data_IF_170253163615
#
_entry.id   IF_170253163615
#
_cell.length_a   1.000
_cell.length_b   1.000
_cell.length_c   1.000
_cell.angle_alpha   90.00
_cell.angle_beta   90.00
_cell.angle_gamma   90.00
#
_symmetry.space_group_name_H-M   'P 1'
#
loop_
_entity.id
_entity.type
_entity.pdbx_description
1 polymer ?
#
# COMPACT_ATOMS: atom_id res chain seq x y z
N UNK A 1 -23.48 -64.85 -0.68
CA UNK A 1 -24.37 -63.85 -1.55
C UNK A 1 -23.38 -62.83 -1.52
N UNK A 2 -23.10 -62.43 -2.90
CA UNK A 2 -22.48 -61.44 -3.17
C UNK A 2 -23.59 -59.99 -3.50
N UNK A 3 -22.82 -58.85 -3.50
CA UNK A 3 -23.90 -58.00 -3.97
C UNK A 3 -22.96 -56.78 -4.44
N UNK A 4 -23.21 -56.13 -5.54
CA UNK A 4 -22.99 -55.54 -6.55
C UNK A 4 -22.34 -54.33 -6.65
N UNK A 5 -21.33 -53.96 -7.00
CA UNK A 5 -20.68 -52.74 -7.53
C UNK A 5 -21.27 -51.89 -8.35
N UNK A 6 -21.44 -50.65 -8.43
CA UNK A 6 -22.45 -49.75 -8.91
C UNK A 6 -20.60 -49.15 -9.82
N UNK A 7 -20.63 -49.03 -11.08
CA UNK A 7 -20.39 -48.41 -11.90
C UNK A 7 -20.71 -47.32 -12.54
N UNK A 8 -20.02 -46.38 -12.03
CA UNK A 8 -20.03 -44.85 -12.09
C UNK A 8 -18.72 -44.68 -13.43
N UNK A 9 -19.11 -44.40 -14.67
CA UNK A 9 -18.72 -43.87 -15.84
C UNK A 9 -18.89 -42.50 -15.68
N UNK A 10 -17.17 -41.81 -15.93
CA UNK A 10 -17.02 -41.07 -16.41
C UNK A 10 -17.10 -39.24 -16.26
N UNK A 11 -16.47 -38.71 -15.62
CA UNK A 11 -16.05 -36.87 -16.24
C UNK A 11 -14.75 -36.70 -16.54
N UNK A 12 -14.17 -36.13 -17.48
CA UNK A 12 -13.09 -35.84 -17.86
C UNK A 12 -12.59 -34.34 -17.29
N UNK A 13 -11.46 -34.32 -17.06
CA UNK A 13 -10.46 -33.25 -17.02
C UNK A 13 -10.01 -32.71 -15.59
N UNK A 14 -8.49 -33.25 -15.83
CA UNK A 14 -7.60 -32.97 -15.30
C UNK A 14 -6.93 -31.50 -15.11
N UNK A 15 -7.74 -30.78 -13.51
CA UNK A 15 -6.38 -29.95 -13.24
C UNK A 15 -6.55 -30.26 -11.99
N UNK A 16 -5.34 -31.36 -11.48
CA UNK A 16 -5.12 -31.13 -10.16
C UNK A 16 -4.19 -30.19 -9.56
N UNK A 17 -5.18 -29.62 -9.04
CA UNK A 17 -4.27 -28.29 -7.93
C UNK A 17 -4.66 -29.01 -6.89
N UNK A 18 -3.22 -29.07 -6.53
CA UNK A 18 -2.91 -29.65 -5.40
C UNK A 18 -3.42 -29.17 -3.94
N UNK A 19 -4.02 -29.71 -3.30
CA UNK A 19 -4.42 -29.07 -2.01
C UNK A 19 -3.45 -28.68 -1.18
N UNK A 20 -3.23 -27.51 -0.93
CA UNK A 20 -2.70 -26.22 -0.36
C UNK A 20 -2.40 -27.29 1.20
N UNK A 21 -1.53 -28.04 1.27
CA UNK A 21 -1.10 -28.37 2.82
C UNK A 21 -1.50 -27.01 3.84
N UNK A 22 -2.23 -28.54 4.62
CA UNK A 22 -2.50 -27.34 6.09
C UNK A 22 -1.11 -27.28 7.04
N UNK A 23 -0.93 -25.49 6.77
CA UNK A 23 0.44 -25.38 7.79
C UNK A 23 -0.30 -25.20 8.84
N UNK A 24 0.05 -26.18 9.90
CA UNK A 24 -0.48 -26.25 11.38
C UNK A 24 0.38 -25.38 12.27
N UNK A 25 1.48 -24.86 12.16
CA UNK A 25 2.02 -23.73 12.97
C UNK A 25 1.59 -22.41 12.48
N UNK A 26 1.19 -21.54 14.09
CA UNK A 26 1.02 -20.51 14.14
C UNK A 26 1.64 -19.39 13.07
N UNK A 27 1.00 -18.94 12.10
CA UNK A 27 1.59 -18.00 11.44
C UNK A 27 2.48 -17.08 11.73
N UNK A 28 3.15 -16.71 12.78
CA UNK A 28 4.45 -15.96 12.62
C UNK A 28 4.92 -15.12 11.04
N UNK A 29 4.28 -13.79 10.87
CA UNK A 29 4.52 -13.16 10.55
C UNK A 29 6.18 -12.38 9.97
N UNK A 30 6.41 -11.72 10.89
CA UNK A 30 8.19 -11.51 11.01
C UNK A 30 8.74 -13.17 11.37
N UNK A 31 10.16 -12.73 9.96
CA UNK A 31 11.09 -13.46 9.71
C UNK A 31 12.30 -13.08 10.16
N UNK A 32 13.56 -13.05 10.69
CA UNK A 32 14.74 -12.32 10.01
C UNK A 32 15.93 -13.75 9.89
N UNK A 33 16.61 -12.88 8.75
CA UNK A 33 17.67 -14.07 7.98
C UNK A 33 19.18 -13.36 8.59
N UNK A 34 19.62 -14.21 9.22
CA UNK A 34 20.72 -14.22 10.17
C UNK A 34 21.87 -14.80 8.85
N UNK A 35 22.99 -14.20 8.92
CA UNK A 35 24.02 -14.15 8.39
C UNK A 35 25.47 -14.55 9.20
N UNK A 36 25.64 -15.82 9.15
CA UNK A 36 26.95 -16.08 9.80
C UNK A 36 27.85 -16.48 8.94
N UNK A 37 29.27 -15.84 9.12
CA UNK A 37 30.61 -15.99 8.33
C UNK A 37 31.55 -17.19 8.88
N UNK A 38 31.77 -18.28 9.06
CA UNK A 38 32.65 -19.31 9.23
C UNK A 38 34.15 -19.49 8.02
N UNK A 39 35.08 -18.89 8.59
CA UNK A 39 36.08 -18.69 7.40
C UNK A 39 35.47 -18.53 6.42
N UNK A 40 35.37 -19.45 4.90
CA UNK A 40 34.85 -20.02 3.93
C UNK A 40 32.98 -19.70 3.70
N UNK A 41 32.84 -20.32 4.87
CA UNK A 41 31.25 -21.05 4.46
C UNK A 41 30.42 -20.14 5.25
N UNK A 42 29.56 -19.48 4.07
CA UNK A 42 28.35 -18.98 4.95
C UNK A 42 27.21 -19.75 5.17
N UNK A 43 27.03 -19.44 6.38
CA UNK A 43 25.81 -20.00 7.06
C UNK A 43 24.78 -18.88 7.25
N UNK A 44 23.20 -19.41 6.22
CA UNK A 44 22.17 -18.20 6.52
C UNK A 44 20.96 -19.64 7.38
N UNK A 45 20.76 -18.87 8.35
CA UNK A 45 19.45 -19.11 9.23
C UNK A 45 18.63 -17.83 9.22
N UNK A 46 17.10 -18.89 9.12
CA UNK A 46 15.76 -18.01 9.15
C UNK A 46 15.54 -18.25 10.81
N UNK A 47 15.39 -17.04 11.71
CA UNK A 47 15.14 -16.89 13.06
C UNK A 47 13.53 -16.99 12.82
N UNK A 48 12.80 -17.22 13.53
CA UNK A 48 11.50 -16.38 13.64
C UNK A 48 11.58 -15.41 14.93
N UNK A 49 10.72 -13.96 15.11
CA UNK A 49 11.39 -13.26 15.76
C UNK A 49 9.61 -12.73 16.24
N UNK A 50 9.62 -13.21 17.99
CA UNK A 50 8.34 -13.01 18.40
C UNK A 50 7.51 -11.26 17.80
N UNK A 51 6.49 -11.48 18.07
CA UNK A 51 5.99 -10.35 17.76
C UNK A 51 5.06 -9.61 18.60
N UNK A 52 6.12 -8.27 18.87
CA UNK A 52 6.08 -7.70 20.80
C UNK A 52 5.43 -6.72 20.75
N UNK A 53 4.30 -6.09 19.64
CA UNK A 53 3.29 -5.44 19.91
C UNK A 53 1.95 -5.67 20.17
N UNK A 54 2.23 -5.26 21.47
CA UNK A 54 0.95 -5.31 22.38
C UNK A 54 -0.47 -4.27 22.07
N UNK A 55 -0.12 -3.78 20.90
CA UNK A 55 -0.94 -2.12 20.91
C UNK A 55 -2.61 -2.84 20.30
N UNK A 56 -3.33 -2.02 20.78
CA UNK A 56 -4.83 -2.05 20.31
C UNK A 56 -4.98 -2.45 19.19
N UNK A 57 -5.33 -3.43 18.51
CA UNK A 57 -5.49 -3.62 16.94
C UNK A 57 -6.99 -2.71 17.02
N UNK A 58 -7.10 -2.50 15.86
CA UNK A 58 -8.71 -2.14 15.53
C UNK A 58 -9.26 -3.13 14.86
N UNK A 59 -10.23 -3.63 14.79
CA UNK A 59 -10.90 -4.53 14.85
C UNK A 59 -11.55 -4.26 13.48
N UNK A 60 -10.97 -5.19 12.41
CA UNK A 60 -11.27 -5.83 11.23
C UNK A 60 -12.54 -6.25 10.69
N UNK A 61 -13.15 -6.05 10.00
CA UNK A 61 -14.25 -6.85 9.49
C UNK A 61 -13.89 -7.49 8.47
N UNK A 62 -14.09 -8.78 8.16
CA UNK A 62 -13.76 -9.31 6.65
C UNK A 62 -14.46 -8.60 5.60
N UNK A 63 -15.29 -7.82 5.61
CA UNK A 63 -16.07 -7.46 4.26
C UNK A 63 -15.34 -5.46 4.15
N UNK A 64 -14.62 -4.55 5.24
CA UNK A 64 -14.63 -3.70 4.52
C UNK A 64 -13.07 -3.24 5.18
N UNK A 65 -12.21 -2.76 4.87
CA UNK A 65 -10.68 -2.40 4.50
C UNK A 65 -10.53 -2.33 5.55
N UNK A 66 -9.74 -2.13 6.50
CA UNK A 66 -8.97 -1.50 8.21
C UNK A 66 -9.50 0.33 8.34
N UNK A 67 -8.76 0.54 7.40
CA UNK A 67 -9.46 2.19 7.07
C UNK A 67 -10.97 2.62 6.65
N UNK A 68 -11.39 1.47 5.96
CA UNK A 68 -12.26 2.01 5.77
C UNK A 68 -13.56 2.06 6.69
N UNK A 69 -12.87 0.97 7.99
CA UNK A 69 -14.06 0.45 9.02
C UNK A 69 -14.02 1.24 10.47
N UNK A 70 -12.84 2.04 9.93
CA UNK A 70 -12.32 3.25 11.09
C UNK A 70 -13.51 4.29 10.19
N UNK A 71 -14.26 4.78 11.09
CA UNK A 71 -15.25 6.23 10.33
C UNK A 71 -14.19 6.97 11.18
N UNK A 72 -12.95 7.53 10.08
CA UNK A 72 -12.01 8.40 10.58
C UNK A 72 -12.75 9.38 9.56
N UNK A 73 -12.79 10.46 10.44
CA UNK A 73 -13.74 11.72 9.83
C UNK A 73 -12.77 12.13 8.51
N UNK A 74 -11.91 12.04 8.85
CA UNK A 74 -10.22 12.99 8.43
C UNK A 74 -9.54 12.18 7.56
N UNK A 75 -9.68 12.81 6.35
CA UNK A 75 -8.92 11.73 4.81
C UNK A 75 -7.38 11.66 5.19
N UNK A 76 -6.22 10.91 5.31
CA UNK A 76 -5.09 10.54 5.89
C UNK A 76 -4.21 11.47 5.11
N UNK A 77 -3.56 12.23 5.58
CA UNK A 77 -2.43 12.80 4.59
C UNK A 77 -0.57 12.62 5.01
N UNK A 78 -0.07 13.19 4.22
CA UNK A 78 1.08 12.89 4.59
C UNK A 78 1.70 13.20 5.94
N UNK A 79 1.40 13.89 6.38
CA UNK A 79 1.83 14.24 7.44
C UNK A 79 1.55 13.69 9.08
N UNK A 80 0.53 12.95 8.68
CA UNK A 80 0.09 11.53 9.49
C UNK A 80 1.07 10.46 9.49
N UNK A 81 2.56 10.94 10.05
CA UNK A 81 3.44 10.03 9.97
C UNK A 81 3.34 8.69 10.73
N UNK A 82 2.29 8.41 12.31
CA UNK A 82 1.92 7.33 12.98
C UNK A 82 1.40 6.81 12.27
N UNK A 83 0.33 7.04 11.89
CA UNK A 83 -0.52 5.95 10.67
C UNK A 83 0.66 5.91 9.77
N UNK A 84 1.08 5.91 8.99
CA UNK A 84 2.18 5.85 7.92
C UNK A 84 3.04 4.54 8.09
N UNK A 85 3.39 5.07 9.42
CA UNK A 85 4.69 4.48 10.00
C UNK A 85 4.13 2.65 10.07
N UNK A 86 2.88 2.46 10.39
CA UNK A 86 2.14 1.04 10.09
C UNK A 86 2.23 0.22 9.42
N UNK A 87 2.43 0.98 7.91
CA UNK A 87 2.38 0.40 6.74
C UNK A 87 3.50 0.02 5.84
N UNK A 88 4.64 0.50 6.77
CA UNK A 88 5.84 0.52 6.26
C UNK A 88 6.94 -0.26 6.87
N UNK A 89 8.47 -0.86 6.32
CA UNK A 89 8.90 -1.80 6.42
C UNK A 89 9.95 -0.07 7.46
N UNK A 90 11.44 -1.02 8.37
CA UNK A 90 12.13 -0.58 8.51
C UNK A 90 12.86 0.11 7.31
N UNK A 91 13.19 0.17 6.06
CA UNK A 91 13.61 0.31 4.85
C UNK A 91 12.53 1.90 4.41
N UNK A 92 11.73 2.14 4.84
CA UNK A 92 10.80 2.91 4.75
C UNK A 92 9.93 2.78 3.60
N UNK A 93 10.09 1.22 2.56
CA UNK A 93 9.69 0.79 1.71
C UNK A 93 7.92 0.74 2.35
N UNK A 94 6.90 1.17 1.57
CA UNK A 94 5.27 0.18 1.67
C UNK A 94 5.05 -1.37 1.73
N UNK A 95 4.14 -1.71 2.52
CA UNK A 95 4.10 -3.35 2.38
C UNK A 95 2.96 -3.64 1.79
N UNK A 96 2.82 -4.50 1.25
CA UNK A 96 2.69 -5.08 -0.26
C UNK A 96 0.49 -5.33 0.42
N UNK A 97 -0.05 -4.78 -0.53
CA UNK A 97 -1.67 -4.74 -0.05
C UNK A 97 -1.84 -6.48 0.21
N UNK A 98 -1.43 -7.61 0.17
CA UNK A 98 -2.09 -8.70 0.28
C UNK A 98 -1.46 -8.68 2.04
N UNK A 99 -0.26 -7.77 2.80
CA UNK A 99 -0.05 -7.96 4.28
C UNK A 99 -1.20 -6.86 4.90
N UNK A 100 -1.03 -5.33 4.35
CA UNK A 100 -1.84 -4.44 5.01
C UNK A 100 -3.39 -4.64 4.84
N UNK A 101 -4.18 -5.81 4.06
CA UNK A 101 -5.20 -6.04 4.19
C UNK A 101 -6.35 -4.74 3.75
N UNK A 102 -5.41 -4.10 2.54
CA UNK A 102 -6.34 -2.74 2.37
C UNK A 102 -6.68 -3.02 0.93
N UNK A 103 -7.72 -2.24 0.83
CA UNK A 103 -8.48 -1.92 -0.48
C UNK A 103 -7.76 -1.26 -1.50
N UNK A 104 -7.68 -1.32 -2.93
CA UNK A 104 -6.74 -0.93 -3.77
C UNK A 104 -6.68 0.57 -3.73
N UNK A 105 -7.57 1.40 -3.82
CA UNK A 105 -7.80 3.00 -3.37
C UNK A 105 -7.30 3.44 -2.03
N UNK A 106 -6.91 2.57 -0.93
CA UNK A 106 -6.94 3.11 -0.07
C UNK A 106 -5.19 2.83 0.12
N UNK A 107 -4.63 1.60 -0.25
CA UNK A 107 -3.44 0.91 -0.94
C UNK A 107 -2.64 2.19 -1.35
N UNK A 108 -3.19 2.73 -2.79
CA UNK A 108 -2.50 3.58 -4.06
C UNK A 108 -2.48 4.94 -2.49
N UNK A 109 -3.60 5.22 -1.98
CA UNK A 109 -3.06 6.26 -1.25
C UNK A 109 -2.17 6.78 -0.42
N UNK A 110 -2.38 5.22 0.42
CA UNK A 110 -0.79 5.45 1.48
C UNK A 110 0.60 5.50 1.12
N UNK A 111 0.59 4.92 -0.34
CA UNK A 111 1.75 4.68 -1.39
C UNK A 111 1.88 6.21 -1.54
N UNK A 112 1.23 6.97 -2.01
CA UNK A 112 1.27 8.23 -2.35
C UNK A 112 1.27 9.63 -1.09
N UNK A 113 1.12 8.98 -0.02
CA UNK A 113 1.37 9.86 1.27
C UNK A 113 2.31 9.72 1.54
N UNK A 114 3.08 8.39 1.67
CA UNK A 114 4.58 8.18 2.20
C UNK A 114 5.38 8.50 1.51
N UNK A 115 5.10 8.62 -0.40
CA UNK A 115 5.99 9.18 -1.17
C UNK A 115 5.98 10.78 -0.69
N UNK A 116 4.86 11.32 -0.52
CA UNK A 116 5.15 12.65 -0.79
C UNK A 116 5.76 12.91 1.00
N UNK A 117 5.49 12.37 2.06
CA UNK A 117 6.53 12.10 3.19
C UNK A 117 7.75 12.18 3.23
N UNK A 118 8.47 11.60 2.62
CA UNK A 118 9.88 11.19 2.45
C UNK A 118 10.44 12.23 1.61
N UNK A 119 9.42 13.43 0.85
CA UNK A 119 9.66 14.14 0.06
C UNK A 119 9.40 15.30 0.63
N UNK A 120 8.56 15.33 1.89
CA UNK A 120 8.62 16.28 2.91
C UNK A 120 9.81 16.02 4.22
N UNK A 121 10.87 15.28 3.92
CA UNK A 121 11.59 14.91 4.88
C UNK A 121 11.29 14.34 6.06
N UNK A 122 10.23 14.05 6.08
CA UNK A 122 9.40 13.33 7.61
C UNK A 122 9.91 12.35 8.55
N UNK A 123 10.88 11.63 7.21
CA UNK A 123 10.78 9.87 7.72
C UNK A 123 12.44 10.02 7.85
N UNK A 124 13.93 10.42 8.46
CA UNK A 124 14.85 10.98 8.55
C UNK A 124 15.46 8.97 8.75
N UNK A 125 15.15 8.48 9.41
CA UNK A 125 15.36 7.06 10.00
C UNK A 125 15.30 6.10 9.06
N UNK A 126 14.54 6.41 8.13
CA UNK A 126 13.79 5.56 7.04
C UNK A 126 14.02 5.40 5.31
N UNK A 127 15.19 6.02 5.34
CA UNK A 127 15.80 6.74 4.02
C UNK A 127 17.05 5.92 3.61
N UNK A 128 17.20 5.24 2.65
CA UNK A 128 18.59 4.59 2.52
C UNK A 128 18.91 5.74 1.68
N UNK A 129 20.60 5.78 2.61
CA UNK A 129 21.66 6.86 1.73
C UNK A 129 21.61 7.24 0.13
N UNK A 130 20.99 6.60 -0.72
CA UNK A 130 20.87 6.76 -1.80
C UNK A 130 19.87 7.83 -2.41
N UNK A 131 18.88 7.86 -1.31
CA UNK A 131 18.08 8.81 -1.52
C UNK A 131 18.16 10.05 -1.71
N UNK A 132 19.44 10.52 -0.66
CA UNK A 132 19.87 11.90 -0.35
C UNK A 132 20.46 12.26 -1.29
N UNK A 133 21.29 11.25 -2.00
CA UNK A 133 22.17 12.08 -3.66
C UNK A 133 21.31 13.06 -4.34
N UNK A 134 19.85 12.68 -4.81
CA UNK A 134 19.36 13.83 -5.15
C UNK A 134 19.27 15.13 -4.53
N UNK A 135 19.24 16.44 -4.70
CA UNK A 135 19.56 17.41 -4.33
C UNK A 135 17.94 18.28 -4.03
N UNK A 136 17.13 17.61 -4.03
CA UNK A 136 15.39 17.37 -3.86
C UNK A 136 14.84 17.62 -2.46
N UNK A 137 15.90 17.18 -1.46
CA UNK A 137 15.80 17.20 -0.16
C UNK A 137 16.13 18.53 0.51
N UNK A 138 16.63 19.47 -0.57
CA UNK A 138 16.97 21.04 -0.03
C UNK A 138 16.16 22.08 -0.13
N UNK A 139 14.82 21.50 -0.75
CA UNK A 139 13.91 22.78 -0.03
C UNK A 139 12.91 21.91 0.83
N UNK A 140 11.92 22.53 1.50
CA UNK A 140 11.05 22.62 1.84
C UNK A 140 9.96 22.41 1.05
N UNK A 141 9.06 21.15 1.11
CA UNK A 141 7.99 20.65 0.10
C UNK A 141 7.01 20.24 1.19
N UNK A 142 6.10 21.00 0.79
CA UNK A 142 4.37 20.59 1.13
C UNK A 142 3.24 20.27 0.05
N UNK A 143 2.48 19.45 0.87
CA UNK A 143 1.10 18.90 -0.27
C UNK A 143 -0.02 19.05 0.69
N UNK A 144 -0.67 19.31 -0.02
CA UNK A 144 -2.25 19.79 0.51
C UNK A 144 -3.09 18.56 0.34
N UNK A 145 -2.88 17.84 -0.58
CA UNK A 145 -3.57 16.64 -1.01
C UNK A 145 -2.76 15.49 -1.70
N UNK A 146 -3.30 14.11 -1.32
CA UNK A 146 -2.56 12.85 -1.89
C UNK A 146 -2.48 12.84 -3.54
N UNK A 147 -3.07 13.51 -3.55
CA UNK A 147 -3.13 13.91 -5.53
C UNK A 147 -2.00 14.91 -5.95
N UNK A 148 -1.90 16.03 -5.01
CA UNK A 148 -1.12 17.27 -5.29
C UNK A 148 -0.13 17.11 -6.40
N UNK A 149 1.04 16.10 -5.82
CA UNK A 149 1.75 15.78 -6.97
C UNK A 149 1.45 15.72 -8.50
N UNK A 150 0.55 15.59 -8.83
CA UNK A 150 -0.12 14.88 -10.14
C UNK A 150 -0.77 15.93 -11.09
N UNK A 151 -1.29 17.16 -9.63
CA UNK A 151 -2.30 18.07 -10.54
C UNK A 151 -1.24 18.84 -11.18
N UNK A 152 -1.65 18.73 -12.45
CA UNK A 152 -0.98 19.74 -13.34
C UNK A 152 -1.27 21.30 -12.71
N UNK A 153 0.08 22.24 -12.83
CA UNK A 153 -0.20 23.37 -12.03
C UNK A 153 -0.47 24.67 -13.42
N UNK A 154 -1.44 25.09 -13.56
CA UNK A 154 -1.72 25.90 -14.72
C UNK A 154 -0.84 27.05 -14.14
N UNK A 155 0.36 27.96 -14.67
CA UNK A 155 0.86 29.55 -14.18
C UNK A 155 0.23 30.16 -15.29
N UNK A 156 -0.64 31.22 -15.06
CA UNK A 156 -0.71 31.94 -15.93
C UNK A 156 0.19 33.34 -15.55
N UNK A 157 0.87 33.88 -16.62
CA UNK A 157 1.80 34.60 -16.73
C UNK A 157 0.87 36.08 -16.87
N UNK A 158 1.50 37.23 -16.23
CA UNK A 158 0.90 38.30 -17.05
C UNK A 158 0.92 38.32 -18.27
N UNK A 159 0.22 38.84 -19.76
CA UNK A 159 0.70 39.04 -21.11
C UNK A 159 0.42 37.72 -21.69
N UNK A 160 0.12 36.25 -21.24
CA UNK A 160 0.34 35.01 -22.15
C UNK A 160 -1.21 35.55 -22.50
N UNK A 161 -1.72 35.76 -23.81
CA UNK A 161 -3.63 35.39 -24.31
C UNK A 161 -3.65 34.22 -24.56
N UNK A 162 -4.12 33.58 -23.69
CA UNK A 162 -4.48 31.76 -23.91
C UNK A 162 -6.08 32.62 -24.66
N UNK A 163 -6.19 31.79 -25.85
CA UNK A 163 -7.38 31.76 -26.51
C UNK A 163 -8.59 31.02 -26.05
N UNK A 164 -9.65 30.94 -24.79
CA UNK A 164 -10.74 29.95 -24.43
C UNK A 164 -11.41 29.72 -25.81
N UNK A 165 -10.96 29.06 -26.60
CA UNK A 165 -12.54 28.81 -27.04
C UNK A 165 -13.89 28.35 -26.57
N UNK A 166 -14.53 29.68 -26.43
CA UNK A 166 -16.04 29.60 -25.82
C UNK A 166 -16.58 29.13 -26.95
N UNK A 167 -16.98 27.29 -27.05
CA UNK A 167 -18.29 27.05 -28.14
C UNK A 167 -19.71 28.00 -27.17
N UNK A 168 -19.90 28.40 -28.48
CA UNK A 168 -20.83 29.06 -27.76
C UNK A 168 -22.81 28.22 -27.70
N UNK A 169 -22.34 28.31 -26.53
CA UNK A 169 -23.49 27.49 -25.78
C UNK A 169 -25.28 28.20 -25.84
N UNK A 170 -25.34 28.96 -26.78
CA UNK A 170 -26.51 29.76 -27.18
C UNK A 170 -27.55 28.36 -27.00
N UNK A 171 -27.96 28.10 -26.25
CA UNK A 171 -29.28 26.77 -26.66
C UNK A 171 -29.79 26.58 -25.01
N UNK A 172 -28.83 26.35 -24.38
CA UNK A 172 -29.29 25.92 -22.95
C UNK A 172 -29.97 27.01 -22.04
N UNK A 173 -30.85 27.33 -21.87
CA UNK A 173 -31.52 28.30 -20.59
C UNK A 173 -31.32 27.04 -19.70
N UNK A 174 -30.72 27.52 -18.42
CA UNK A 174 -30.67 26.39 -17.21
C UNK A 174 -31.80 27.52 -16.34
N UNK A 175 -32.91 27.56 -15.92
CA UNK A 175 -33.66 28.08 -15.18
C UNK A 175 -33.42 28.38 -13.64
N UNK A 176 -32.93 28.99 -13.18
CA UNK A 176 -32.49 29.30 -11.71
C UNK A 176 -33.93 29.44 -10.87
N UNK A 177 -34.25 28.03 -10.49
CA UNK A 177 -35.21 28.29 -8.88
C UNK A 177 -34.10 29.23 -7.77
#
# INVERSE_FOLDING_TARGET
MLKPLSLLTGCSGRIFCWPRQFVTTLALFKKRIDIKVEGDTTIVEVVDVPDVDDRKVLKHSPETCTLCTCNVPIKIRYSDVLILEQFMRKDGTVLPQQLTGLCKKQQQRIERCVMQAHWAGLFPDRTTADFDRSGYKRFARYWNDDMDMYRLKEEVVPGSWYYIKRYNTRGVNFRTN
#
